data_IF_750682809079
#
_entry.id   IF_750682809079
#
_cell.length_a   1.000
_cell.length_b   1.000
_cell.length_c   1.000
_cell.angle_alpha   90.00
_cell.angle_beta   90.00
_cell.angle_gamma   90.00
#
_symmetry.space_group_name_H-M   'P 1'
#
loop_
_entity.id
_entity.type
_entity.pdbx_description
1 polymer ?
#
# COMPACT_ATOMS: atom_id res chain seq x y z
N UNK A 1 25.66 -7.29 -26.17
CA UNK A 1 24.79 -6.28 -26.44
C UNK A 1 23.84 -6.13 -25.54
N UNK A 2 23.45 -5.16 -24.37
CA UNK A 2 22.33 -5.07 -23.53
C UNK A 2 21.45 -4.86 -24.02
N UNK A 3 20.32 -5.44 -24.02
CA UNK A 3 19.34 -4.89 -24.84
C UNK A 3 18.58 -3.60 -23.60
N UNK A 4 18.13 -2.29 -24.71
CA UNK A 4 18.16 -0.81 -23.48
C UNK A 4 16.58 -1.80 -23.39
N UNK A 5 16.63 -1.47 -21.99
CA UNK A 5 14.77 -0.77 -21.38
C UNK A 5 14.13 -0.48 -22.14
N UNK A 6 13.19 -0.88 -22.23
CA UNK A 6 11.91 -0.51 -22.59
C UNK A 6 10.13 -0.18 -21.45
N UNK A 7 10.07 1.05 -21.29
CA UNK A 7 8.99 1.22 -20.62
C UNK A 7 7.56 1.24 -21.72
N UNK A 8 7.13 0.61 -21.45
CA UNK A 8 5.59 0.58 -21.89
C UNK A 8 4.00 1.32 -20.73
N UNK A 9 3.35 2.03 -21.73
CA UNK A 9 2.18 2.37 -20.70
C UNK A 9 1.48 1.07 -20.05
N UNK A 10 1.63 0.76 -19.06
CA UNK A 10 1.15 0.28 -18.27
C UNK A 10 -1.04 0.53 -18.20
N UNK A 11 -1.65 -0.83 -17.94
CA UNK A 11 -2.92 -0.59 -17.86
C UNK A 11 -3.68 1.00 -17.35
N UNK A 12 -3.10 1.52 -16.09
CA UNK A 12 -3.58 2.71 -15.34
C UNK A 12 -3.30 4.12 -16.49
N UNK A 13 -1.48 4.01 -16.72
CA UNK A 13 -1.36 5.02 -17.70
C UNK A 13 -2.38 4.76 -18.93
N UNK A 14 -2.66 3.83 -19.92
CA UNK A 14 -3.19 3.61 -20.82
C UNK A 14 -4.94 4.30 -20.98
N UNK A 15 -5.50 4.08 -19.66
CA UNK A 15 -6.91 4.39 -19.34
C UNK A 15 -6.59 5.98 -19.49
N UNK A 16 -5.85 6.92 -18.99
CA UNK A 16 -5.46 8.44 -18.88
C UNK A 16 -5.28 8.53 -20.28
N UNK A 17 -4.44 8.12 -20.89
CA UNK A 17 -4.25 8.63 -22.25
C UNK A 17 -5.00 8.26 -23.45
N UNK A 18 -5.96 7.58 -23.02
CA UNK A 18 -7.33 7.18 -23.83
C UNK A 18 -8.47 8.16 -23.36
N UNK A 19 -8.08 8.78 -22.12
CA UNK A 19 -9.14 9.71 -21.46
C UNK A 19 -10.36 9.01 -20.78
N UNK A 20 -10.21 7.62 -20.38
CA UNK A 20 -11.04 7.44 -20.03
C UNK A 20 -11.24 7.81 -18.19
N UNK A 21 -10.11 8.00 -17.76
CA UNK A 21 -9.94 8.19 -16.64
C UNK A 21 -9.51 9.92 -16.71
N UNK A 22 -9.08 10.68 -15.56
CA UNK A 22 -8.50 12.08 -15.56
C UNK A 22 -7.56 12.18 -14.36
N UNK A 23 -7.01 10.78 -13.65
CA UNK A 23 -5.50 10.73 -13.09
C UNK A 23 -5.57 8.93 -13.31
N UNK A 24 -3.84 8.93 -12.82
CA UNK A 24 -3.12 7.82 -13.08
C UNK A 24 -3.31 7.18 -11.53
N UNK A 25 -4.84 6.99 -10.71
CA UNK A 25 -4.93 6.77 -9.63
C UNK A 25 -5.99 5.24 -9.26
N UNK A 26 -5.77 4.73 -8.67
CA UNK A 26 -6.92 3.76 -8.29
C UNK A 26 -7.28 3.43 -7.13
N UNK A 27 -8.42 3.13 -6.73
CA UNK A 27 -9.28 2.92 -5.40
C UNK A 27 -9.40 1.21 -5.17
N UNK A 28 -8.98 0.78 -4.14
CA UNK A 28 -8.67 -1.06 -4.13
C UNK A 28 -9.93 -0.84 -2.39
N UNK A 29 -11.11 -2.00 -2.87
CA UNK A 29 -11.70 -2.29 -1.46
C UNK A 29 -11.77 -3.63 -1.47
N UNK A 30 -11.15 -4.41 -0.86
CA UNK A 30 -10.97 -6.26 -0.65
C UNK A 30 -12.38 -6.51 -0.47
N UNK A 31 -13.09 -6.02 0.23
CA UNK A 31 -14.20 -6.38 1.33
C UNK A 31 -13.97 -7.39 2.43
N UNK A 32 -14.81 -7.74 3.34
CA UNK A 32 -15.05 -8.44 4.19
C UNK A 32 -14.35 -9.53 3.71
N UNK A 33 -14.33 -10.66 5.02
CA UNK A 33 -13.07 -12.24 4.95
C UNK A 33 -13.93 -13.09 4.31
N UNK A 34 -15.26 -12.70 4.57
CA UNK A 34 -16.72 -14.05 4.26
C UNK A 34 -17.04 -13.48 2.45
N UNK A 35 -16.52 -12.13 2.04
CA UNK A 35 -17.25 -11.73 0.90
C UNK A 35 -16.01 -12.73 -0.50
N UNK A 36 -17.07 -13.12 -1.30
CA UNK A 36 -16.25 -13.85 -2.58
C UNK A 36 -15.76 -13.03 -3.50
N UNK A 37 -16.15 -11.21 -3.41
CA UNK A 37 -15.38 -10.16 -4.61
C UNK A 37 -15.10 -9.20 -3.75
N UNK A 38 -14.05 -8.95 -4.12
CA UNK A 38 -13.62 -7.09 -3.72
C UNK A 38 -13.38 -6.34 -5.29
N UNK A 39 -13.77 -4.86 -5.08
CA UNK A 39 -13.70 -4.04 -6.18
C UNK A 39 -12.54 -3.46 -5.93
N UNK A 40 -12.24 -2.75 -7.76
CA UNK A 40 -11.40 -1.82 -7.80
C UNK A 40 -11.51 -0.80 -8.98
N UNK A 41 -11.37 0.29 -8.94
CA UNK A 41 -11.74 1.77 -9.66
C UNK A 41 -11.19 2.15 -9.38
N UNK A 42 -10.92 2.46 -11.22
CA UNK A 42 -9.80 3.58 -11.66
C UNK A 42 -10.37 5.45 -11.96
N UNK A 43 -9.51 5.65 -11.56
CA UNK A 43 -9.80 6.84 -11.67
C UNK A 43 -11.02 7.75 -10.57
N UNK A 44 -11.53 6.64 -9.68
CA UNK A 44 -12.49 7.44 -8.77
C UNK A 44 -12.12 6.84 -6.99
N UNK A 45 -12.97 7.48 -6.84
CA UNK A 45 -13.25 6.20 -4.83
C UNK A 45 -14.89 6.67 -4.77
N UNK A 46 -15.33 5.32 -4.05
CA UNK A 46 -16.39 4.96 -3.33
C UNK A 46 -16.63 5.65 -2.07
N UNK A 47 -17.06 6.76 -1.83
CA UNK A 47 -17.16 7.53 -0.63
C UNK A 47 -18.22 6.15 0.44
N UNK A 48 -18.91 5.64 -0.36
CA UNK A 48 -19.34 4.90 1.17
C UNK A 48 -18.80 3.52 1.63
N UNK A 49 -17.29 3.23 1.24
CA UNK A 49 -16.70 2.22 1.89
C UNK A 49 -15.54 2.20 2.51
N UNK A 50 -16.20 3.36 3.16
CA UNK A 50 -14.94 4.11 4.17
C UNK A 50 -15.38 4.88 5.71
N UNK A 51 -15.05 5.03 6.63
CA UNK A 51 -15.50 5.88 7.68
C UNK A 51 -14.73 7.17 7.70
N UNK A 52 -15.13 8.10 8.13
CA UNK A 52 -14.41 9.45 8.93
C UNK A 52 -13.70 10.14 7.32
N UNK A 53 -12.47 10.80 6.98
CA UNK A 53 -11.48 11.21 6.08
C UNK A 53 -10.62 10.68 5.47
N UNK A 54 -10.13 10.22 4.11
CA UNK A 54 -9.16 10.03 3.79
C UNK A 54 -7.79 10.45 4.09
N UNK A 55 -6.52 9.95 4.67
CA UNK A 55 -5.56 10.48 4.74
C UNK A 55 -4.27 10.24 3.80
N UNK A 56 -3.48 11.48 3.47
CA UNK A 56 -2.65 11.32 2.88
C UNK A 56 -1.07 10.50 3.37
N UNK A 57 -0.57 9.88 2.13
CA UNK A 57 0.68 9.86 2.95
C UNK A 57 1.66 9.58 1.84
N UNK A 58 3.16 10.54 2.01
CA UNK A 58 4.05 10.21 0.56
C UNK A 58 4.35 8.70 0.19
N UNK A 59 4.27 8.34 -1.01
CA UNK A 59 5.46 7.42 -1.52
C UNK A 59 6.35 7.78 -1.40
N UNK A 60 7.27 6.87 -0.74
CA UNK A 60 9.06 6.37 -0.79
C UNK A 60 9.22 5.84 -1.96
N UNK A 61 10.28 6.57 -2.57
CA UNK A 61 11.09 6.28 -3.46
C UNK A 61 12.83 5.71 -2.69
N UNK A 62 12.26 4.02 -2.75
CA UNK A 62 13.45 3.37 -1.84
C UNK A 62 14.97 3.25 -2.78
N UNK A 63 14.24 3.40 -4.13
CA UNK A 63 15.15 2.81 -5.17
C UNK A 63 15.77 4.35 -6.22
N UNK A 64 15.94 5.59 -5.18
CA UNK A 64 15.68 7.13 -5.56
C UNK A 64 17.49 7.06 -6.61
N UNK A 65 18.33 6.03 -5.83
CA UNK A 65 19.34 6.10 -6.96
C UNK A 65 19.71 5.56 -8.51
N UNK A 66 18.36 4.62 -8.54
CA UNK A 66 18.37 4.29 -9.56
C UNK A 66 17.31 4.36 -10.57
N UNK A 67 16.13 5.19 -9.99
CA UNK A 67 14.86 5.16 -10.59
C UNK A 67 14.66 6.87 -10.02
N UNK A 68 13.86 7.82 -11.29
CA UNK A 68 13.57 9.23 -10.73
C UNK A 68 12.15 9.19 -9.99
N UNK A 69 11.84 8.32 -9.95
CA UNK A 69 10.39 7.95 -9.54
C UNK A 69 10.36 6.69 -8.83
N UNK A 70 8.97 6.60 -7.91
CA UNK A 70 8.98 5.58 -7.01
C UNK A 70 8.60 4.46 -7.92
N UNK A 71 9.13 3.02 -7.76
CA UNK A 71 8.70 1.73 -8.92
C UNK A 71 7.82 1.10 -7.93
N UNK A 72 7.77 1.44 -6.49
CA UNK A 72 6.33 1.02 -6.08
C UNK A 72 5.82 1.18 -4.79
N UNK A 73 4.98 1.28 -3.91
CA UNK A 73 4.20 2.01 -3.09
C UNK A 73 4.07 1.66 -1.85
N UNK A 74 5.45 1.65 -1.70
CA UNK A 74 6.20 2.20 -0.04
C UNK A 74 5.50 3.11 0.56
N UNK A 75 5.07 3.02 1.84
CA UNK A 75 4.89 4.28 2.69
C UNK A 75 5.52 4.20 3.70
N UNK A 76 5.53 5.24 4.87
CA UNK A 76 6.48 5.52 6.02
C UNK A 76 5.08 4.73 7.22
N UNK A 77 6.15 3.35 7.59
CA UNK A 77 4.99 2.94 8.93
C UNK A 77 5.96 3.63 10.14
N UNK A 78 5.19 3.97 11.02
CA UNK A 78 6.36 4.89 12.57
C UNK A 78 6.05 4.22 13.25
N UNK A 79 4.69 3.25 13.71
CA UNK A 79 4.71 2.58 15.30
C UNK A 79 3.68 1.28 14.56
N UNK A 80 3.91 -0.10 15.41
CA UNK A 80 3.12 -0.99 15.69
C UNK A 80 2.45 -0.70 16.77
N UNK A 81 1.19 -0.84 17.28
CA UNK A 81 0.81 -1.35 18.73
C UNK A 81 -0.72 -2.11 18.35
N UNK A 82 -0.23 -3.49 19.11
CA UNK A 82 -1.24 -4.18 19.98
C UNK A 82 -2.28 -3.66 20.59
N UNK A 83 -3.54 -3.70 20.90
CA UNK A 83 -4.18 -2.98 22.11
C UNK A 83 -5.87 -3.61 21.79
N UNK A 84 -6.16 -3.55 22.94
CA UNK A 84 -7.94 -3.98 23.67
C UNK A 84 -8.59 -3.30 23.71
N UNK A 85 -9.69 -2.86 24.42
CA UNK A 85 -10.57 -1.67 25.08
C UNK A 85 -9.67 -1.03 26.75
N UNK A 86 -8.99 -2.32 26.97
CA UNK A 86 -8.13 -1.72 28.36
C UNK A 86 -6.47 -1.52 28.17
N UNK A 87 -6.19 -1.99 27.01
CA UNK A 87 -4.29 -1.82 27.08
C UNK A 87 -4.16 -1.91 25.69
N UNK A 88 -2.93 -0.68 25.66
CA UNK A 88 -2.57 -0.93 24.60
C UNK A 88 -0.85 -1.25 24.67
N UNK A 89 -0.35 -2.33 23.67
CA UNK A 89 1.07 -2.93 23.57
C UNK A 89 1.86 -2.53 22.94
N UNK A 90 3.19 -1.49 22.73
CA UNK A 90 3.89 -0.83 22.02
C UNK A 90 4.42 -2.33 21.27
N UNK A 91 4.63 -2.60 20.03
CA UNK A 91 5.29 -3.77 19.56
C UNK A 91 6.44 -2.95 18.46
N UNK A 92 6.41 -1.57 17.99
CA UNK A 92 7.08 -1.40 17.03
C UNK A 92 7.32 0.32 17.46
N UNK A 93 8.05 1.39 17.37
CA UNK A 93 8.24 2.48 17.63
C UNK A 93 9.37 3.19 16.67
N UNK A 94 9.90 3.32 15.24
CA UNK A 94 10.58 3.71 14.78
C UNK A 94 9.87 3.68 12.75
N UNK A 95 10.42 4.38 12.65
CA UNK A 95 9.72 4.60 10.98
C UNK A 95 10.89 3.67 9.97
N UNK A 96 10.13 2.27 9.28
CA UNK A 96 10.21 2.07 8.56
C UNK A 96 9.68 2.27 7.00
N UNK A 97 9.98 1.72 5.60
CA UNK A 97 9.43 1.56 4.41
C UNK A 97 8.70 0.60 4.67
N UNK A 98 7.36 0.44 4.93
CA UNK A 98 6.02 -0.75 4.25
C UNK A 98 5.45 -0.68 2.74
N UNK A 99 5.52 -1.69 2.41
CA UNK A 99 5.19 -1.94 1.04
C UNK A 99 3.59 -2.36 1.55
N UNK A 100 2.66 -1.60 0.40
CA UNK A 100 1.02 -2.11 0.19
C UNK A 100 1.28 -2.57 -1.03
N UNK A 101 1.06 -3.68 -0.94
CA UNK A 101 0.51 -5.02 -1.79
C UNK A 101 -0.30 -5.57 -1.76
N UNK A 102 -1.84 -5.62 -2.33
CA UNK A 102 -2.60 -6.30 -2.88
C UNK A 102 -2.48 -7.68 -3.40
N UNK A 103 -1.15 -8.32 -3.64
CA UNK A 103 -0.72 -9.38 -4.41
C UNK A 103 -0.17 -10.45 -3.77
N UNK A 104 0.09 -10.09 -1.56
CA UNK A 104 0.82 -10.63 -0.89
C UNK A 104 -0.53 -11.41 -0.17
N UNK A 105 -0.54 -12.23 0.07
CA UNK A 105 -1.79 -13.05 0.75
C UNK A 105 -1.28 -12.64 2.39
N UNK A 106 -0.35 -12.52 2.98
CA UNK A 106 -0.23 -12.25 4.69
C UNK A 106 0.92 -11.08 4.90
N UNK A 107 0.70 -10.32 5.99
CA UNK A 107 1.67 -9.14 6.68
C UNK A 107 2.88 -9.50 7.20
N UNK A 108 3.95 -9.05 6.48
CA UNK A 108 4.84 -9.95 6.54
C UNK A 108 5.57 -8.58 7.83
N UNK A 109 6.55 -8.90 8.29
CA UNK A 109 6.75 -8.33 9.59
C UNK A 109 8.72 -8.56 9.80
N UNK A 110 9.01 -7.70 9.78
CA UNK A 110 10.80 -8.12 10.90
C UNK A 110 10.87 -9.57 11.61
N UNK A 111 11.88 -9.74 11.56
CA UNK A 111 12.09 -11.14 12.62
C UNK A 111 12.39 -10.28 14.01
N UNK A 112 12.64 -8.89 14.03
CA UNK A 112 12.91 -8.52 15.53
C UNK A 112 11.91 -8.33 16.15
N UNK A 113 10.66 -7.84 15.59
CA UNK A 113 9.50 -7.62 15.80
C UNK A 113 8.66 -9.08 16.61
N UNK A 114 8.98 -10.24 16.22
CA UNK A 114 8.07 -11.32 17.02
C UNK A 114 8.72 -11.42 18.49
N UNK A 115 9.73 -10.91 19.07
CA UNK A 115 9.55 -11.25 20.79
C UNK A 115 8.67 -10.74 21.29
N UNK A 116 8.14 -9.46 20.61
CA UNK A 116 7.11 -8.73 21.35
C UNK A 116 5.53 -9.44 21.55
N UNK A 117 5.26 -10.16 20.13
CA UNK A 117 4.33 -11.07 20.06
C UNK A 117 4.22 -12.56 20.57
N UNK A 118 5.26 -12.97 20.91
CA UNK A 118 5.36 -14.57 21.60
C UNK A 118 5.06 -14.44 22.72
N UNK A 119 5.18 -13.09 23.49
CA UNK A 119 4.81 -13.13 24.94
C UNK A 119 3.26 -12.74 25.08
N UNK A 120 2.42 -12.96 24.20
CA UNK A 120 0.75 -12.19 24.71
C UNK A 120 0.67 -14.17 24.48
#
# INVERSE_FOLDING_TARGET
MVAKAYQYENFPIRLKRTGVIKKVAHSIYLNDTECTSGTVLFGSVDHTKYYGQLQTVPIINLYSTSFSAPVALFIGLDSITLGDSNENIGIYNETIAALLDSGTTLTYLTSDWWTSLSYC
#
